data_IF_496235518201
#
_entry.id   IF_496235518201
#
_cell.length_a   1.000
_cell.length_b   1.000
_cell.length_c   1.000
_cell.angle_alpha   90.00
_cell.angle_beta   90.00
_cell.angle_gamma   90.00
#
_symmetry.space_group_name_H-M   'P 1'
#
loop_
_entity.id
_entity.type
_entity.pdbx_description
1 polymer ?
#
# COMPACT_ATOMS: atom_id res chain seq x y z
N UNK A 1 -38.44 -8.51 -77.60
CA UNK A 1 -38.29 -7.22 -76.47
C UNK A 1 -39.10 -7.95 -75.29
N UNK A 2 -38.15 -7.96 -73.91
CA UNK A 2 -38.38 -9.06 -72.98
C UNK A 2 -37.54 -7.60 -71.53
N UNK A 3 -38.61 -7.23 -71.64
CA UNK A 3 -38.49 -6.56 -69.82
C UNK A 3 -38.10 -7.18 -68.41
N UNK A 4 -37.44 -7.03 -67.82
CA UNK A 4 -36.97 -7.27 -66.34
C UNK A 4 -36.44 -5.75 -65.85
N UNK A 5 -36.56 -5.46 -64.96
CA UNK A 5 -36.44 -4.30 -64.39
C UNK A 5 -35.49 -4.97 -62.90
N UNK A 6 -34.95 -4.17 -62.28
CA UNK A 6 -34.04 -4.43 -60.85
C UNK A 6 -34.16 -2.88 -60.16
N UNK A 7 -34.77 -2.37 -59.22
CA UNK A 7 -34.39 -1.79 -58.19
C UNK A 7 -33.31 -2.07 -57.25
N UNK A 8 -32.72 -0.63 -56.92
CA UNK A 8 -32.39 -0.32 -55.81
C UNK A 8 -31.23 0.54 -55.45
N UNK A 9 -31.20 2.07 -55.35
CA UNK A 9 -29.94 2.86 -54.62
C UNK A 9 -30.83 3.70 -53.94
N UNK A 10 -30.57 4.22 -52.44
CA UNK A 10 -30.74 5.56 -51.75
C UNK A 10 -30.90 5.28 -50.32
N UNK A 11 -29.66 4.76 -49.63
CA UNK A 11 -28.98 5.55 -48.61
C UNK A 11 -30.13 5.76 -47.42
N UNK A 12 -29.63 5.74 -46.46
CA UNK A 12 -29.65 6.39 -44.54
C UNK A 12 -29.10 5.50 -43.64
N UNK A 13 -28.03 5.65 -43.63
CA UNK A 13 -27.48 4.76 -42.17
C UNK A 13 -27.48 5.82 -41.05
N UNK A 14 -28.13 6.19 -40.41
CA UNK A 14 -28.15 6.53 -38.73
C UNK A 14 -26.73 6.22 -38.14
N UNK A 15 -26.15 6.68 -37.70
CA UNK A 15 -25.11 6.68 -36.38
C UNK A 15 -25.53 6.64 -35.21
N UNK A 16 -25.51 6.02 -34.09
CA UNK A 16 -25.67 5.61 -32.75
C UNK A 16 -24.49 6.06 -31.87
N UNK A 17 -25.11 6.80 -31.28
CA UNK A 17 -24.00 8.06 -30.45
C UNK A 17 -23.79 7.29 -29.31
N UNK A 18 -22.55 6.71 -28.95
CA UNK A 18 -21.75 6.31 -27.50
C UNK A 18 -22.28 7.26 -26.60
N UNK A 19 -22.76 6.76 -25.59
CA UNK A 19 -23.07 7.56 -24.01
C UNK A 19 -22.37 6.62 -23.44
N UNK A 20 -21.27 7.08 -23.28
CA UNK A 20 -20.56 7.13 -21.71
C UNK A 20 -21.36 6.69 -20.61
N UNK A 21 -21.09 5.91 -20.08
CA UNK A 21 -21.56 5.13 -18.55
C UNK A 21 -20.70 5.21 -17.80
N UNK A 22 -20.46 6.23 -17.17
CA UNK A 22 -19.45 6.72 -15.97
C UNK A 22 -19.93 5.81 -14.81
N UNK A 23 -19.14 4.58 -14.73
CA UNK A 23 -19.19 3.62 -13.52
C UNK A 23 -18.30 4.24 -12.12
N UNK A 24 -20.09 4.89 -11.64
CA UNK A 24 -19.96 5.03 -10.18
C UNK A 24 -19.08 3.68 -9.35
N UNK A 25 -17.67 3.69 -8.87
CA UNK A 25 -17.59 2.46 -8.04
C UNK A 25 -17.82 3.17 -7.01
N UNK A 26 -18.90 2.42 -6.23
CA UNK A 26 -19.51 2.48 -4.49
C UNK A 26 -18.29 1.86 -4.04
N UNK A 27 -17.73 2.84 -3.06
CA UNK A 27 -16.69 2.02 -1.96
C UNK A 27 -17.48 0.47 -1.08
N UNK A 28 -16.46 -0.22 -1.10
CA UNK A 28 -17.21 -1.67 -0.13
C UNK A 28 -16.92 -0.79 1.79
N UNK A 29 -18.03 -1.95 2.43
CA UNK A 29 -18.31 -1.10 3.69
C UNK A 29 -17.34 -0.96 4.95
N UNK A 30 -16.67 -0.46 5.44
CA UNK A 30 -15.92 -0.46 6.37
C UNK A 30 -16.10 -1.90 7.21
N UNK A 31 -15.52 -3.08 7.57
CA UNK A 31 -15.59 -3.81 8.44
C UNK A 31 -15.28 -3.13 9.69
N UNK A 32 -15.68 -3.01 10.67
CA UNK A 32 -14.90 -2.66 12.09
C UNK A 32 -14.43 -3.88 12.76
N UNK A 33 -13.03 -4.24 13.30
CA UNK A 33 -12.42 -5.15 14.26
C UNK A 33 -12.06 -4.63 15.17
N UNK A 34 -12.78 -5.00 16.08
CA UNK A 34 -12.50 -4.45 17.51
C UNK A 34 -11.94 -5.96 18.15
N UNK A 35 -10.32 -5.68 18.43
CA UNK A 35 -9.70 -7.03 18.96
C UNK A 35 -8.08 -6.87 19.54
N UNK A 36 -7.76 -5.47 19.28
CA UNK A 36 -5.94 -5.31 19.92
C UNK A 36 -6.20 -3.84 20.25
N UNK A 37 -7.12 -3.28 20.91
CA UNK A 37 -6.55 -1.85 21.24
C UNK A 37 -7.62 -1.69 21.98
N UNK A 38 -7.22 -2.09 23.42
CA UNK A 38 -8.23 -1.19 24.86
C UNK A 38 -7.06 -1.24 26.42
N UNK A 39 -5.89 -0.69 26.51
CA UNK A 39 -6.46 -0.04 27.59
C UNK A 39 -5.19 1.72 27.79
N UNK A 40 -6.53 2.55 27.98
CA UNK A 40 -6.23 3.95 28.57
C UNK A 40 -6.34 4.85 26.96
N UNK A 41 -7.79 4.91 26.64
CA UNK A 41 -8.27 5.87 26.30
C UNK A 41 -7.79 7.09 27.63
N UNK A 42 -7.20 8.66 27.45
CA UNK A 42 -7.63 9.80 27.64
C UNK A 42 -8.16 10.42 27.03
N UNK A 43 -9.46 10.99 27.34
CA UNK A 43 -10.52 12.21 26.47
C UNK A 43 -9.77 13.23 26.45
N UNK A 44 -10.25 13.40 24.68
CA UNK A 44 -10.41 15.26 24.14
C UNK A 44 -8.69 15.46 23.52
N UNK A 45 -8.62 15.33 22.39
CA UNK A 45 -7.94 15.49 21.20
C UNK A 45 -9.28 15.71 20.02
N UNK A 46 -10.20 16.78 19.79
CA UNK A 46 -10.40 17.44 19.05
C UNK A 46 -9.67 18.03 17.74
N UNK A 47 -9.66 17.32 16.79
CA UNK A 47 -8.27 17.59 15.57
C UNK A 47 -7.23 16.75 15.24
N UNK A 48 -7.87 15.62 14.78
CA UNK A 48 -6.46 14.75 14.62
C UNK A 48 -6.91 14.45 12.68
N UNK A 49 -6.57 15.84 11.75
CA UNK A 49 -6.05 15.70 10.19
C UNK A 49 -5.28 14.13 10.37
N UNK A 50 -5.42 13.17 9.57
CA UNK A 50 -4.47 12.34 9.70
C UNK A 50 -3.25 12.94 9.35
N UNK A 51 -1.70 12.90 9.76
CA UNK A 51 -0.73 13.67 8.72
C UNK A 51 -0.57 13.39 7.85
N UNK A 52 -0.87 12.35 7.31
CA UNK A 52 -0.93 11.91 5.79
C UNK A 52 -2.50 11.63 5.11
N UNK A 53 -2.71 11.88 3.86
CA UNK A 53 -3.61 11.77 2.96
C UNK A 53 -3.48 10.84 1.57
N UNK A 54 -4.70 10.67 1.07
CA UNK A 54 -4.46 9.82 0.12
C UNK A 54 -3.13 10.40 -0.80
N UNK A 55 -3.19 11.79 -0.84
CA UNK A 55 -2.09 11.98 -2.22
C UNK A 55 -0.65 11.90 -2.00
N UNK A 56 -0.68 11.58 -0.52
CA UNK A 56 1.35 11.14 0.11
C UNK A 56 1.51 9.84 -0.38
N UNK A 57 0.76 8.67 -0.54
CA UNK A 57 0.90 7.47 -1.24
C UNK A 57 1.21 7.63 -2.97
N UNK A 58 2.17 7.00 -2.71
CA UNK A 58 3.17 6.61 -3.91
C UNK A 58 3.45 5.05 -4.29
N UNK A 59 3.32 4.70 -5.49
CA UNK A 59 3.66 3.57 -5.69
C UNK A 59 5.34 3.40 -5.92
N UNK A 60 5.79 2.74 -4.91
CA UNK A 60 7.80 2.44 -5.23
C UNK A 60 7.84 0.59 -5.58
N UNK A 61 8.76 0.83 -6.54
CA UNK A 61 9.78 -0.69 -6.86
C UNK A 61 9.39 -1.42 -5.54
N UNK A 62 9.07 -2.76 -5.71
CA UNK A 62 9.24 -3.78 -5.07
C UNK A 62 10.75 -3.85 -4.11
N UNK A 63 11.85 -4.01 -5.62
CA UNK A 63 12.84 -4.59 -5.10
C UNK A 63 13.83 -3.16 -4.58
N UNK A 64 12.86 -2.02 -4.45
CA UNK A 64 13.83 -0.81 -3.96
C UNK A 64 13.46 -1.15 -2.02
N UNK A 65 12.63 -1.68 -1.76
CA UNK A 65 12.18 -1.70 -0.17
C UNK A 65 13.33 -2.68 0.02
N UNK A 66 13.76 -2.72 1.51
CA UNK A 66 14.73 -3.22 2.15
C UNK A 66 13.82 -3.83 3.67
N UNK A 67 13.71 -4.67 3.83
CA UNK A 67 13.30 -5.26 5.34
C UNK A 67 14.68 -5.12 6.30
N UNK A 68 13.96 -4.48 7.46
CA UNK A 68 14.89 -4.74 8.59
C UNK A 68 14.38 -5.37 10.01
N UNK A 69 13.58 -6.67 9.80
CA UNK A 69 12.93 -7.09 10.41
C UNK A 69 12.16 -8.21 10.07
N UNK A 70 12.22 -9.47 10.68
CA UNK A 70 11.70 -10.67 10.39
C UNK A 70 10.27 -10.21 10.38
N UNK A 71 9.38 -10.92 9.24
CA UNK A 71 8.01 -11.20 10.16
C UNK A 71 7.44 -12.48 10.48
N UNK A 72 6.38 -12.60 10.99
CA UNK A 72 5.73 -13.99 11.57
C UNK A 72 4.77 -14.60 11.02
N UNK A 73 5.38 -15.73 10.24
CA UNK A 73 4.29 -15.99 8.84
C UNK A 73 2.98 -16.34 9.00
N UNK A 74 2.41 -16.98 10.13
CA UNK A 74 1.34 -16.80 10.71
C UNK A 74 0.24 -15.70 10.78
N UNK A 75 1.10 -14.60 11.09
CA UNK A 75 0.06 -12.92 10.86
C UNK A 75 0.38 -12.65 9.46
N UNK A 76 0.97 -13.43 8.62
CA UNK A 76 1.15 -12.70 6.74
C UNK A 76 -0.18 -13.31 6.37
N UNK A 77 0.23 -15.08 6.70
CA UNK A 77 -0.78 -15.93 5.96
C UNK A 77 -2.30 -15.37 5.94
N UNK A 78 -2.81 -15.05 6.97
CA UNK A 78 -3.84 -14.47 7.52
C UNK A 78 -4.00 -13.17 7.05
N UNK A 79 -3.37 -12.04 6.80
CA UNK A 79 -3.18 -10.89 5.91
C UNK A 79 -3.18 -11.02 4.46
N UNK A 80 -2.82 -11.95 3.69
CA UNK A 80 -2.52 -12.72 2.44
C UNK A 80 -3.63 -13.19 1.59
N UNK A 81 -4.42 -13.98 2.77
CA UNK A 81 -5.58 -14.69 2.21
C UNK A 81 -6.91 -13.26 1.73
N UNK A 82 -6.63 -12.22 3.15
CA UNK A 82 -7.76 -11.35 2.95
C UNK A 82 -7.16 -10.06 1.86
N UNK A 83 -6.09 -10.34 1.96
CA UNK A 83 -5.56 -9.09 0.38
C UNK A 83 -6.18 -9.86 -0.81
N UNK A 84 -6.13 -11.22 -0.85
CA UNK A 84 -6.34 -11.45 -2.07
C UNK A 84 -8.44 -11.32 -2.50
N UNK A 85 -8.84 -11.87 -0.96
CA UNK A 85 -10.24 -11.50 -0.91
C UNK A 85 -10.43 -9.82 -1.49
N UNK A 86 -9.85 -9.01 -0.49
CA UNK A 86 -10.14 -7.53 -1.41
C UNK A 86 -9.58 -7.00 -2.43
N UNK A 87 -8.75 -8.35 -3.25
CA UNK A 87 -8.51 -8.06 -4.66
C UNK A 87 -7.18 -6.83 -4.70
N UNK A 88 -7.05 -6.03 -3.52
CA UNK A 88 -5.68 -4.73 -2.97
C UNK A 88 -5.20 -4.82 -1.53
N UNK A 89 -4.30 -4.03 -1.80
CA UNK A 89 -3.71 -3.19 -0.47
C UNK A 89 -4.12 -1.93 -0.08
N UNK A 90 -4.72 -2.16 1.04
CA UNK A 90 -6.05 -1.52 1.74
C UNK A 90 -4.88 -0.38 2.68
N UNK A 91 -3.70 -0.43 2.79
CA UNK A 91 -2.99 0.95 3.75
C UNK A 91 -1.45 0.44 2.91
N UNK A 92 -0.97 1.80 2.97
CA UNK A 92 0.09 2.11 2.09
C UNK A 92 1.45 1.53 3.23
N UNK A 93 2.71 1.02 3.02
CA UNK A 93 3.75 1.27 3.87
C UNK A 93 4.08 2.49 4.35
N UNK A 94 5.21 2.50 5.34
CA UNK A 94 5.85 3.78 5.88
C UNK A 94 7.47 3.14 5.10
N UNK A 95 8.02 3.78 4.85
CA UNK A 95 9.39 3.84 4.38
C UNK A 95 10.45 5.08 4.45
N UNK A 96 11.73 4.60 4.34
CA UNK A 96 12.71 5.50 4.34
C UNK A 96 13.11 6.09 2.97
N UNK A 97 13.33 7.28 2.83
CA UNK A 97 12.80 7.63 1.46
C UNK A 97 14.20 7.86 0.63
N UNK A 98 15.23 7.71 1.48
CA UNK A 98 16.59 7.51 1.24
C UNK A 98 17.02 6.27 0.87
N UNK A 99 17.02 5.14 1.67
CA UNK A 99 17.60 3.73 1.66
C UNK A 99 16.36 3.13 1.13
N UNK A 100 15.43 3.38 1.51
CA UNK A 100 14.40 2.02 1.10
C UNK A 100 13.93 1.05 2.31
N UNK A 101 14.42 1.46 3.41
CA UNK A 101 14.70 1.31 4.18
C UNK A 101 12.51 0.92 5.01
N UNK A 102 12.23 -0.42 5.20
CA UNK A 102 10.81 -0.75 5.78
C UNK A 102 10.84 -0.06 7.19
N UNK A 103 9.77 1.10 7.10
CA UNK A 103 9.60 1.41 8.94
C UNK A 103 8.19 0.71 9.43
N UNK A 104 7.38 0.99 8.46
CA UNK A 104 6.23 -0.21 9.13
C UNK A 104 5.46 -0.87 7.65
N UNK A 105 5.12 -2.02 8.35
CA UNK A 105 4.22 -3.14 6.76
C UNK A 105 5.58 -4.25 6.50
N UNK A 106 6.41 -4.70 7.25
CA UNK A 106 6.93 -5.61 6.84
C UNK A 106 6.41 -7.00 6.43
N UNK A 107 4.87 -7.07 7.07
CA UNK A 107 4.31 -8.48 6.59
C UNK A 107 3.20 -8.00 5.13
N UNK A 108 3.09 -6.59 5.02
CA UNK A 108 3.01 -5.78 3.39
C UNK A 108 3.64 -6.35 2.42
N UNK A 109 4.97 -6.09 2.64
CA UNK A 109 5.69 -6.09 2.12
C UNK A 109 6.37 -7.52 1.46
N UNK A 110 6.12 -8.65 2.54
CA UNK A 110 6.04 -10.09 2.78
C UNK A 110 5.19 -10.31 1.57
N UNK A 111 3.65 -10.35 1.79
CA UNK A 111 3.22 -10.09 0.50
C UNK A 111 2.88 -9.89 -0.43
N UNK A 112 3.36 -8.73 -0.56
CA UNK A 112 3.94 -8.63 -1.76
C UNK A 112 4.71 -9.24 -2.95
N UNK A 113 5.86 -10.03 -2.03
CA UNK A 113 6.88 -10.84 -2.68
C UNK A 113 6.55 -12.04 -3.49
N UNK A 114 5.13 -12.77 -1.64
CA UNK A 114 4.67 -13.75 -2.29
C UNK A 114 3.56 -13.90 -3.59
N UNK A 115 3.03 -12.74 -3.71
CA UNK A 115 2.47 -12.46 -4.97
C UNK A 115 3.12 -12.04 -6.26
N UNK A 116 4.27 -12.18 -5.85
CA UNK A 116 5.09 -11.30 -7.52
C UNK A 116 4.93 -9.82 -7.37
N UNK A 117 4.53 -8.96 -7.16
CA UNK A 117 4.51 -7.87 -7.02
C UNK A 117 5.21 -6.94 -7.82
N UNK A 118 5.35 -5.77 -8.77
CA UNK A 118 6.08 -5.43 -9.04
C UNK A 118 6.22 -3.71 -7.82
N UNK A 119 5.23 -3.39 -8.15
CA UNK A 119 5.38 -2.55 -7.08
C UNK A 119 4.57 -2.02 -5.47
N UNK A 120 4.32 -1.47 -4.53
CA UNK A 120 3.77 -1.27 -3.53
C UNK A 120 3.72 0.45 -3.00
N UNK A 121 1.97 0.10 -2.33
CA UNK A 121 1.48 1.39 -2.01
C UNK A 121 2.58 1.96 -0.35
N UNK A 122 3.39 3.05 -1.00
CA UNK A 122 4.21 3.30 0.57
C UNK A 122 4.07 4.88 0.60
N UNK A 123 3.84 5.40 1.76
CA UNK A 123 4.52 7.10 2.42
C UNK A 123 6.15 6.72 2.68
N UNK A 124 6.87 7.65 1.73
CA UNK A 124 8.02 8.14 2.29
C UNK A 124 8.44 9.23 2.53
N UNK A 125 8.93 8.99 3.55
CA UNK A 125 9.60 9.73 4.85
C UNK A 125 11.14 9.68 4.89
N UNK A 126 11.62 11.32 5.61
CA UNK A 126 12.82 11.70 5.83
C UNK A 126 13.11 11.11 6.76
N UNK A 127 13.34 9.45 7.13
CA UNK A 127 13.50 9.07 8.73
C UNK A 127 14.48 9.68 9.25
N UNK A 128 15.71 9.67 9.22
CA UNK A 128 17.21 10.27 9.70
C UNK A 128 16.93 11.27 10.69
N UNK A 129 16.16 12.01 9.58
CA UNK A 129 15.86 14.15 9.76
C UNK A 129 14.62 14.39 10.23
N UNK A 130 13.61 13.55 9.90
CA UNK A 130 12.23 13.84 10.70
C UNK A 130 12.05 13.70 11.97
N UNK A 131 12.05 14.80 13.34
CA UNK A 131 11.99 14.61 14.47
C UNK A 131 11.07 14.12 15.05
N UNK A 132 10.00 14.02 14.20
CA UNK A 132 8.41 13.38 14.58
C UNK A 132 8.25 11.52 14.30
N UNK A 133 9.76 11.19 13.86
CA UNK A 133 9.44 10.14 13.86
C UNK A 133 10.64 9.61 15.18
N UNK A 134 10.00 8.46 16.06
CA UNK A 134 11.33 7.94 16.88
C UNK A 134 10.85 6.33 16.80
N UNK A 135 11.98 5.88 17.41
CA UNK A 135 12.27 4.02 17.15
C UNK A 135 12.87 3.71 18.22
N UNK A 136 12.22 3.01 19.30
CA UNK A 136 12.17 2.30 20.25
C UNK A 136 11.91 0.83 20.49
N UNK A 137 12.12 0.26 21.05
CA UNK A 137 12.14 -1.62 21.26
C UNK A 137 10.50 -2.62 21.67
N UNK A 138 10.71 -3.40 21.20
CA UNK A 138 9.23 -3.73 21.92
C UNK A 138 9.88 -4.22 23.25
N UNK A 139 8.78 -4.32 24.34
CA UNK A 139 9.53 -4.77 25.76
C UNK A 139 9.75 -5.93 25.52
N UNK A 140 9.51 -7.17 24.70
CA UNK A 140 10.17 -8.64 24.54
C UNK A 140 10.97 -8.92 23.46
N UNK A 141 11.77 -7.54 23.41
CA UNK A 141 12.81 -7.87 22.49
C UNK A 141 14.17 -8.41 22.62
N UNK A 142 15.23 -8.57 22.32
CA UNK A 142 16.29 -9.41 22.72
C UNK A 142 17.19 -8.10 23.04
N UNK A 143 17.30 -6.80 22.85
CA UNK A 143 18.23 -5.69 22.64
C UNK A 143 17.56 -4.87 23.51
N UNK A 144 18.21 -3.89 24.58
CA UNK A 144 17.58 -2.69 24.99
C UNK A 144 17.35 -1.28 24.65
N UNK A 145 17.95 -1.14 23.49
CA UNK A 145 17.31 0.08 22.62
C UNK A 145 18.17 -0.35 20.96
N UNK A 146 17.51 0.57 20.07
CA UNK A 146 17.93 0.79 18.99
C UNK A 146 17.70 2.26 18.53
N UNK A 147 18.98 2.23 17.62
CA UNK A 147 19.05 4.06 17.13
C UNK A 147 18.36 3.52 15.74
N UNK A 148 17.95 5.01 15.16
CA UNK A 148 17.98 5.41 13.79
C UNK A 148 18.67 4.23 12.73
N UNK A 149 19.67 4.96 13.03
CA UNK A 149 20.64 4.08 12.49
C UNK A 149 20.59 2.26 12.01
N UNK A 150 21.05 2.55 13.43
CA UNK A 150 20.89 0.45 13.05
C UNK A 150 19.84 0.09 12.33
N UNK A 151 18.86 0.54 12.45
CA UNK A 151 17.38 0.64 11.52
C UNK A 151 17.92 0.40 10.40
N UNK A 152 18.63 1.59 9.71
CA UNK A 152 19.08 1.86 8.20
C UNK A 152 19.98 0.91 8.47
N UNK A 153 21.05 0.65 8.98
CA UNK A 153 22.28 -0.02 8.86
C UNK A 153 21.69 -1.77 8.65
N UNK A 154 20.83 -1.98 9.45
CA UNK A 154 20.14 -3.19 9.23
C UNK A 154 19.83 -3.78 8.12
N UNK A 155 19.25 -2.81 7.62
CA UNK A 155 18.13 -2.74 5.95
C UNK A 155 18.82 -2.91 5.21
N UNK A 156 20.16 -2.47 5.07
CA UNK A 156 21.25 -2.27 3.71
C UNK A 156 22.30 -3.37 4.19
N UNK A 157 22.20 -4.08 5.29
CA UNK A 157 23.06 -5.13 5.49
C UNK A 157 22.86 -6.80 4.71
N UNK A 158 21.41 -6.99 4.46
CA UNK A 158 21.29 -8.10 3.70
C UNK A 158 20.46 -9.25 4.84
N UNK A 159 20.72 -8.52 6.07
CA UNK A 159 20.77 -9.46 7.76
C UNK A 159 19.24 -8.28 7.53
N UNK A 160 18.53 -9.07 8.69
CA UNK A 160 17.15 -8.78 9.56
C UNK A 160 17.24 -9.28 11.19
N UNK A 161 16.64 -8.65 12.15
CA UNK A 161 16.60 -8.52 13.39
C UNK A 161 14.90 -9.18 13.32
N UNK A 162 15.13 -10.31 14.46
CA UNK A 162 14.39 -11.24 14.99
C UNK A 162 12.68 -10.24 15.12
N UNK A 163 11.97 -10.89 14.86
CA UNK A 163 10.41 -10.30 14.97
C UNK A 163 9.76 -9.22 15.71
N UNK A 164 9.42 -8.21 15.87
CA UNK A 164 9.15 -7.12 17.40
C UNK A 164 10.05 -6.79 17.45
N UNK A 165 11.44 -6.70 16.96
CA UNK A 165 12.51 -5.65 17.42
C UNK A 165 12.75 -4.00 17.47
N UNK A 166 12.02 -3.62 16.61
CA UNK A 166 12.14 -2.21 16.56
C UNK A 166 10.67 -1.70 16.31
N UNK A 167 9.98 -0.16 17.57
CA UNK A 167 8.71 -0.10 17.90
C UNK A 167 9.25 1.62 17.04
N UNK A 168 8.40 1.60 15.94
CA UNK A 168 8.20 3.23 15.58
C UNK A 168 6.85 4.00 16.04
N UNK A 169 7.22 5.13 16.90
CA UNK A 169 6.62 6.03 17.13
C UNK A 169 6.38 6.79 16.05
N UNK A 170 5.42 6.86 14.81
CA UNK A 170 5.52 7.80 14.04
C UNK A 170 3.38 7.94 13.98
N UNK A 171 2.96 9.22 12.93
CA UNK A 171 1.67 9.55 13.12
C UNK A 171 0.72 8.55 13.19
N UNK A 172 -0.36 8.47 13.97
CA UNK A 172 -1.11 7.08 14.31
C UNK A 172 -1.87 6.74 13.51
N UNK A 173 -2.19 7.55 12.32
CA UNK A 173 -3.47 7.62 10.92
C UNK A 173 -2.34 7.17 9.66
N UNK A 174 -2.85 6.32 8.97
CA UNK A 174 -2.43 5.99 7.77
C UNK A 174 -3.75 6.29 6.96
N UNK A 175 -3.89 6.86 5.76
CA UNK A 175 -5.31 7.32 4.82
C UNK A 175 -5.16 5.67 4.58
N UNK A 176 -6.38 5.38 4.24
CA UNK A 176 -7.39 4.31 3.80
C UNK A 176 -7.28 4.32 2.35
N UNK A 177 -6.83 3.29 1.74
CA UNK A 177 -6.51 3.29 0.33
C UNK A 177 -7.04 2.22 -0.48
N UNK A 178 -7.04 2.17 -1.60
CA UNK A 178 -7.47 1.04 -2.54
C UNK A 178 -6.49 0.43 -3.80
N UNK A 179 -5.60 0.12 -3.93
CA UNK A 179 -4.51 -0.64 -4.86
C UNK A 179 -4.91 -1.62 -5.33
N UNK A 180 -5.65 -2.23 -6.34
CA UNK A 180 -5.69 -3.40 -7.28
C UNK A 180 -4.35 -4.19 -7.17
N UNK A 181 -4.32 -5.76 -6.77
CA UNK A 181 -3.24 -6.22 -7.31
C UNK A 181 -3.02 -6.27 -8.56
N UNK A 182 -3.63 -6.21 -9.20
CA UNK A 182 -3.28 -5.86 -11.06
C UNK A 182 -2.76 -4.65 -11.11
N UNK A 183 -3.02 -3.65 -10.81
CA UNK A 183 -2.03 -2.47 -10.77
C UNK A 183 -0.16 -2.85 -9.93
N UNK A 184 -0.48 -2.91 -9.43
CA UNK A 184 0.44 -3.44 -8.19
C UNK A 184 1.37 -4.76 -8.65
N UNK A 185 0.97 -6.13 -9.73
CA UNK A 185 1.91 -6.09 -10.85
C UNK A 185 2.26 -5.85 -11.84
N UNK A 186 1.58 -4.99 -12.26
CA UNK A 186 2.30 -4.49 -13.21
C UNK A 186 3.17 -3.63 -13.06
N UNK A 187 4.96 -3.64 -14.04
CA UNK A 187 5.60 -2.50 -14.08
C UNK A 187 5.07 -1.61 -14.22
N UNK A 188 4.95 -0.27 -14.15
CA UNK A 188 4.70 0.94 -14.56
C UNK A 188 5.13 1.21 -15.83
N UNK A 189 4.26 2.01 -16.78
CA UNK A 189 4.99 2.81 -18.18
C UNK A 189 5.98 3.63 -17.55
N UNK A 190 7.11 3.58 -18.31
CA UNK A 190 8.12 4.57 -18.02
C UNK A 190 8.14 5.59 -18.53
N UNK A 191 7.78 7.10 -17.46
CA UNK A 191 7.22 8.29 -17.00
C UNK A 191 8.26 8.32 -18.88
N UNK A 192 7.77 8.67 -19.51
CA UNK A 192 9.01 9.00 -21.23
C UNK A 192 8.71 10.73 -20.99
N UNK A 193 9.99 11.66 -20.55
CA UNK A 193 9.92 12.84 -20.86
C UNK A 193 10.42 13.12 -21.97
#
# INVERSE_FOLDING_TARGET
>A
MTAFGHSMAGTSASIPGLGHSRSVISAPPLIQWDGWANKALSPKAEWIGSMWDETDVVLVPYEWLKPHEEIKPRNRDKLLEMTQRWGGFTKPLIVDKATGAILDGHHRYSIAGELNLARVPAICVDYLTDSRIEVDVWPAAEIDSISKQQVIDMSLSGEVFPPKTSRHTIADHLPPIHVALEVLASQGEPHSD
#
